data_IF_780313642999
#
_entry.id   IF_780313642999
#
_cell.length_a   1.000
_cell.length_b   1.000
_cell.length_c   1.000
_cell.angle_alpha   90.00
_cell.angle_beta   90.00
_cell.angle_gamma   90.00
#
_symmetry.space_group_name_H-M   'P 1'
#
loop_
_entity.id
_entity.type
_entity.pdbx_description
1 polymer ?
#
# COMPACT_ATOMS: atom_id res chain seq x y z
N UNK A 1 11.80 13.14 -1.12
CA UNK A 1 11.16 13.18 -2.26
C UNK A 1 10.37 12.02 -3.09
N UNK A 2 11.21 11.58 -3.54
CA UNK A 2 10.85 9.86 -3.87
C UNK A 2 9.78 9.32 -2.93
N UNK A 3 9.53 9.38 -2.16
CA UNK A 3 8.83 8.36 -0.81
C UNK A 3 7.67 9.33 -1.03
N UNK A 4 7.29 10.85 -1.19
CA UNK A 4 6.07 11.65 -0.98
C UNK A 4 5.66 11.27 -2.25
N UNK A 5 6.21 11.61 -3.37
CA UNK A 5 5.51 11.26 -4.90
C UNK A 5 5.71 10.20 -5.24
N UNK A 6 5.84 8.81 -4.79
CA UNK A 6 6.19 7.57 -5.05
C UNK A 6 5.09 7.03 -6.21
N UNK A 7 3.84 6.99 -5.78
CA UNK A 7 2.57 6.87 -6.49
C UNK A 7 2.60 7.62 -7.86
N UNK A 8 2.86 8.57 -8.02
CA UNK A 8 2.84 9.49 -8.95
C UNK A 8 3.79 8.89 -9.92
N UNK A 9 4.96 9.34 -9.42
CA UNK A 9 6.39 9.21 -10.47
C UNK A 9 6.32 7.67 -11.09
N UNK A 10 5.51 6.56 -10.32
CA UNK A 10 5.33 5.19 -10.86
C UNK A 10 4.38 4.90 -11.43
N UNK A 11 3.43 5.60 -11.23
CA UNK A 11 2.20 5.74 -12.21
C UNK A 11 3.00 6.52 -13.69
N UNK A 12 2.97 7.12 -14.01
CA UNK A 12 3.55 8.12 -14.99
C UNK A 12 4.36 7.50 -15.65
N UNK A 13 5.15 6.93 -15.18
CA UNK A 13 6.19 5.81 -15.88
C UNK A 13 5.82 4.66 -16.92
N UNK A 14 4.34 3.95 -16.00
CA UNK A 14 3.59 3.11 -16.54
C UNK A 14 2.83 4.03 -17.21
N UNK A 15 2.26 4.61 -17.58
CA UNK A 15 1.28 5.08 -18.63
C UNK A 15 2.23 5.87 -19.65
N UNK A 16 3.22 5.95 -19.56
CA UNK A 16 4.33 6.80 -20.47
C UNK A 16 4.26 8.40 -20.34
N UNK A 17 4.00 8.96 -19.34
CA UNK A 17 4.15 9.92 -18.95
C UNK A 17 5.98 10.31 -17.96
N UNK A 18 5.59 11.68 -18.51
CA UNK A 18 6.56 12.32 -17.10
C UNK A 18 7.09 11.96 -16.04
N UNK A 19 8.25 10.72 -15.56
CA UNK A 19 8.33 10.41 -14.47
C UNK A 19 8.48 11.47 -13.09
N UNK A 20 8.72 12.72 -13.47
CA UNK A 20 9.07 14.01 -13.02
C UNK A 20 7.67 14.86 -12.99
N UNK A 21 7.02 14.66 -13.72
CA UNK A 21 6.05 15.46 -13.81
C UNK A 21 4.86 16.17 -12.34
N UNK A 22 5.11 15.09 -11.50
CA UNK A 22 4.44 15.03 -9.81
C UNK A 22 5.49 16.68 -9.22
N UNK A 23 6.52 16.97 -9.47
CA UNK A 23 7.49 17.95 -9.01
C UNK A 23 7.15 19.31 -9.69
N UNK A 24 6.62 19.22 -10.72
CA UNK A 24 5.97 20.56 -11.31
C UNK A 24 5.20 21.56 -10.47
N UNK A 25 4.71 20.77 -9.34
CA UNK A 25 3.84 21.20 -8.58
C UNK A 25 4.85 21.94 -7.34
N UNK A 26 5.06 23.77 -7.97
CA UNK A 26 5.94 23.86 -6.88
C UNK A 26 5.46 24.08 -5.36
N UNK A 27 4.31 24.81 -4.89
CA UNK A 27 3.75 24.69 -3.58
C UNK A 27 3.59 23.44 -2.68
N UNK A 28 3.23 22.18 -2.95
CA UNK A 28 3.11 20.90 -3.01
C UNK A 28 4.94 20.45 -2.56
N UNK A 29 5.44 20.80 -3.63
CA UNK A 29 7.28 20.49 -3.36
C UNK A 29 7.51 21.10 -2.35
N UNK A 30 7.43 22.28 -1.99
CA UNK A 30 8.07 23.18 -1.09
C UNK A 30 7.14 23.17 0.28
N UNK A 31 6.01 22.47 0.49
CA UNK A 31 5.73 22.07 1.69
C UNK A 31 6.99 20.77 1.88
N UNK A 32 6.31 19.91 0.94
CA UNK A 32 7.20 18.24 1.11
C UNK A 32 8.93 18.73 1.53
N UNK A 33 9.32 19.49 0.88
CA UNK A 33 10.69 20.28 1.56
C UNK A 33 10.75 20.46 3.08
N UNK A 34 9.62 21.48 3.44
CA UNK A 34 10.29 21.79 4.82
C UNK A 34 9.61 20.86 5.67
N UNK A 35 8.37 19.97 5.71
CA UNK A 35 8.40 19.04 6.35
C UNK A 35 9.34 17.92 6.19
N UNK A 36 10.18 18.27 5.48
CA UNK A 36 11.71 17.30 5.45
C UNK A 36 12.73 17.91 6.50
N UNK A 37 12.47 19.20 6.43
CA UNK A 37 13.71 20.31 6.61
C UNK A 37 12.99 19.65 8.58
N UNK A 38 11.99 19.97 8.94
CA UNK A 38 11.69 20.19 9.96
C UNK A 38 11.97 18.49 10.52
N UNK A 39 11.85 18.33 10.21
CA UNK A 39 11.60 16.65 10.61
C UNK A 39 13.36 16.47 10.68
N UNK A 40 14.02 16.43 9.87
CA UNK A 40 15.23 16.07 9.86
C UNK A 40 16.11 16.80 10.90
N UNK A 41 16.27 18.43 11.05
CA UNK A 41 17.03 19.70 10.63
C UNK A 41 16.92 20.25 12.05
N UNK A 42 15.24 20.11 12.96
CA UNK A 42 15.27 21.10 13.77
C UNK A 42 15.95 20.76 15.43
N UNK A 43 16.21 21.63 15.66
CA UNK A 43 16.88 21.65 16.89
C UNK A 43 16.34 20.91 17.44
N UNK A 44 17.31 19.75 18.83
CA UNK A 44 16.72 18.94 19.74
C UNK A 44 15.89 17.98 19.51
N UNK A 45 15.71 17.42 17.65
CA UNK A 45 14.63 16.84 17.14
C UNK A 45 13.12 17.41 17.90
N UNK A 46 13.03 17.92 18.14
CA UNK A 46 11.30 18.72 18.39
C UNK A 46 10.75 18.41 16.98
N UNK A 47 10.76 18.31 15.70
CA UNK A 47 9.28 18.03 14.66
C UNK A 47 9.71 16.38 14.91
N UNK A 48 10.69 16.00 15.19
CA UNK A 48 10.07 14.29 15.10
C UNK A 48 9.57 13.93 16.00
N UNK A 49 9.88 14.47 17.68
CA UNK A 49 9.54 14.18 18.81
C UNK A 49 7.53 14.65 18.51
N UNK A 50 7.30 15.74 18.19
CA UNK A 50 6.08 16.04 18.32
C UNK A 50 5.17 15.31 16.76
N UNK A 51 5.90 14.07 15.94
CA UNK A 51 5.15 14.00 14.62
C UNK A 51 5.25 12.47 15.73
N UNK A 52 5.98 11.88 16.34
CA UNK A 52 5.98 10.76 16.94
C UNK A 52 4.53 10.50 18.40
N UNK A 53 4.54 11.80 18.80
CA UNK A 53 3.40 12.06 19.98
C UNK A 53 1.89 11.61 19.45
N UNK A 54 1.41 10.55 20.26
CA UNK A 54 0.58 9.43 19.77
C UNK A 54 -1.25 10.59 19.08
N UNK A 55 -1.11 11.49 19.66
CA UNK A 55 -2.43 12.19 19.62
C UNK A 55 -1.95 12.64 17.85
N UNK A 56 -0.94 13.44 17.68
CA UNK A 56 -0.36 14.11 16.17
C UNK A 56 -0.12 12.98 15.27
N UNK A 57 0.44 11.57 15.62
CA UNK A 57 0.12 10.13 14.86
C UNK A 57 -0.88 10.15 14.35
N UNK A 58 -1.92 10.20 15.19
CA UNK A 58 -3.76 9.17 14.98
C UNK A 58 -3.93 10.40 14.08
N UNK A 59 -4.25 11.58 14.55
CA UNK A 59 -4.53 12.85 13.28
C UNK A 59 -4.18 12.45 12.41
N UNK A 60 -2.79 12.69 11.78
CA UNK A 60 -1.82 12.52 10.29
C UNK A 60 -2.14 10.84 9.57
N UNK A 61 -2.28 10.15 10.43
CA UNK A 61 -2.38 8.94 10.18
C UNK A 61 -3.71 8.91 9.43
N UNK A 62 -4.95 9.23 9.95
CA UNK A 62 -6.28 9.25 9.52
C UNK A 62 -6.60 9.95 8.20
N UNK A 63 -6.03 11.77 8.64
CA UNK A 63 -5.86 12.33 6.93
C UNK A 63 -4.66 11.55 5.81
N UNK A 64 -4.00 10.73 6.55
CA UNK A 64 -3.08 9.84 5.36
C UNK A 64 -3.89 9.02 4.80
N UNK A 65 -5.00 8.24 5.34
CA UNK A 65 -5.78 7.63 4.66
C UNK A 65 -6.93 8.11 3.86
N UNK A 66 -7.09 9.19 4.22
CA UNK A 66 -7.92 10.28 3.67
C UNK A 66 -8.06 10.21 1.99
N UNK A 67 -6.42 10.73 2.21
CA UNK A 67 -5.92 11.28 0.91
C UNK A 67 -5.13 10.14 0.00
N UNK A 68 -5.33 8.89 0.62
CA UNK A 68 -4.85 7.35 0.03
C UNK A 68 -5.96 7.04 -1.10
N UNK A 69 -7.06 7.19 0.00
CA UNK A 69 -8.82 6.69 -1.12
C UNK A 69 -8.71 7.89 -2.23
N UNK A 70 -8.53 8.87 -1.73
CA UNK A 70 -8.26 10.41 -3.11
C UNK A 70 -7.69 9.84 -4.04
N UNK A 71 -5.91 9.42 -3.72
CA UNK A 71 -4.93 8.95 -4.67
C UNK A 71 -5.39 8.03 -5.39
N UNK A 72 -5.99 6.65 -5.05
CA UNK A 72 -6.90 5.56 -5.71
C UNK A 72 -7.95 5.78 -6.56
N UNK A 73 -8.53 6.61 -6.27
CA UNK A 73 -9.71 7.28 -6.72
C UNK A 73 -9.52 7.85 -8.75
N UNK A 74 -8.53 9.04 -7.84
CA UNK A 74 -7.71 9.81 -9.12
C UNK A 74 -6.81 9.13 -10.17
N UNK A 75 -6.41 7.87 -9.64
CA UNK A 75 -5.75 6.54 -10.52
C UNK A 75 -6.72 5.99 -11.32
N UNK A 76 -7.53 5.39 -10.67
CA UNK A 76 -8.60 4.98 -11.48
C UNK A 76 -8.96 6.04 -12.71
N UNK A 77 -9.40 7.25 -11.85
CA UNK A 77 -10.19 8.26 -13.01
C UNK A 77 -9.48 8.52 -14.22
N UNK A 78 -7.66 8.61 -13.66
CA UNK A 78 -6.71 8.95 -14.97
C UNK A 78 -6.58 7.98 -15.84
N UNK A 79 -6.53 7.09 -15.36
CA UNK A 79 -6.39 5.49 -16.24
C UNK A 79 -7.94 5.30 -17.25
N UNK A 80 -8.86 5.31 -16.67
CA UNK A 80 -9.82 5.41 -17.31
C UNK A 80 -10.15 6.61 -18.43
N UNK A 81 -9.46 7.50 -18.35
CA UNK A 81 -9.29 8.55 -19.58
C UNK A 81 -8.83 8.34 -20.51
N UNK A 82 -7.30 7.83 -20.05
CA UNK A 82 -6.49 7.65 -20.70
C UNK A 82 -6.86 5.95 -21.86
N UNK A 83 -7.18 5.25 -21.21
CA UNK A 83 -7.90 3.32 -21.41
C UNK A 83 -9.19 3.14 -20.90
N UNK A 84 -10.20 3.70 -21.58
CA UNK A 84 -11.59 3.67 -21.15
C UNK A 84 -12.12 2.03 -21.19
N UNK A 85 -11.36 1.01 -22.06
CA UNK A 85 -11.86 -0.19 -22.13
C UNK A 85 -11.09 -1.38 -21.33
N UNK A 86 -10.02 -0.87 -20.76
CA UNK A 86 -8.97 -1.55 -20.18
C UNK A 86 -8.94 -1.51 -18.50
N UNK A 87 -9.64 -2.25 -18.05
CA UNK A 87 -10.34 -2.50 -16.81
C UNK A 87 -8.90 -2.81 -15.96
N UNK A 88 -8.53 -4.06 -16.39
CA UNK A 88 -7.08 -4.20 -15.40
C UNK A 88 -5.88 -2.91 -15.39
N UNK A 89 -5.68 -1.94 -16.46
CA UNK A 89 -5.10 -0.91 -16.11
C UNK A 89 -5.58 -0.20 -14.98
N UNK A 90 -7.01 0.08 -15.27
CA UNK A 90 -7.58 1.00 -14.52
C UNK A 90 -7.16 0.29 -12.86
N UNK A 91 -7.25 -0.54 -12.44
CA UNK A 91 -6.90 -1.31 -11.62
C UNK A 91 -5.92 -1.49 -11.05
N UNK A 92 -4.74 -1.43 -11.63
CA UNK A 92 -3.53 -2.04 -11.47
C UNK A 92 -3.13 -0.50 -10.98
N UNK A 93 -3.47 0.80 -11.82
CA UNK A 93 -3.03 2.36 -11.76
C UNK A 93 -3.68 3.06 -10.62
N UNK A 94 -4.47 2.44 -10.03
CA UNK A 94 -5.90 2.67 -9.04
C UNK A 94 -4.55 2.54 -7.15
N UNK A 95 -4.32 0.87 -7.45
CA UNK A 95 -3.95 -0.05 -6.60
C UNK A 95 -2.47 0.72 -6.57
N UNK A 96 -1.73 1.17 -7.23
CA UNK A 96 -0.43 1.69 -7.74
C UNK A 96 -0.03 3.30 -7.12
N UNK A 97 -1.74 3.88 -7.40
CA UNK A 97 -1.31 5.31 -6.49
C UNK A 97 -1.69 5.06 -5.02
N UNK A 98 -2.51 4.15 -4.52
CA UNK A 98 -2.84 3.63 -3.17
C UNK A 98 -1.52 3.65 -2.24
N UNK A 99 -0.47 2.71 -2.76
CA UNK A 99 0.39 2.05 -2.17
C UNK A 99 1.93 2.20 -3.03
N UNK A 100 1.99 3.51 -3.63
CA UNK A 100 3.52 3.73 -4.75
C UNK A 100 4.52 3.18 -3.89
N UNK A 101 4.61 4.06 -2.64
CA UNK A 101 5.85 3.83 -1.93
C UNK A 101 6.30 2.51 -1.27
N UNK A 102 5.15 1.58 -1.25
CA UNK A 102 6.00 0.00 -1.27
C UNK A 102 6.62 -0.52 -2.29
N UNK A 103 5.31 0.01 -3.09
CA UNK A 103 6.55 -0.70 -4.55
C UNK A 103 7.89 -0.27 -4.87
N UNK A 104 7.82 0.97 -4.91
CA UNK A 104 9.47 1.52 -5.30
C UNK A 104 10.28 2.08 -3.61
N UNK A 105 9.91 0.89 -2.98
CA UNK A 105 10.71 1.02 -1.50
C UNK A 105 11.86 0.15 -1.83
N UNK A 106 11.67 -1.17 -2.41
CA UNK A 106 13.18 -1.87 -3.24
C UNK A 106 14.06 -0.54 -4.09
N UNK A 107 13.45 0.04 -4.68
CA UNK A 107 14.56 1.14 -5.17
C UNK A 107 15.47 2.44 -4.66
N UNK A 108 14.08 2.65 -3.40
CA UNK A 108 14.75 3.69 -2.52
C UNK A 108 16.32 2.70 -1.76
N UNK A 109 15.85 2.07 -1.17
CA UNK A 109 16.83 1.05 -0.80
C UNK A 109 17.96 0.73 -1.31
N UNK A 110 17.77 0.81 -2.84
CA UNK A 110 19.05 0.65 -3.39
C UNK A 110 19.77 1.56 -3.69
N UNK A 111 18.89 2.81 -3.90
CA UNK A 111 19.69 4.16 -3.95
C UNK A 111 20.64 4.40 -2.86
N UNK A 112 20.11 4.35 -1.79
CA UNK A 112 20.72 3.93 -0.08
C UNK A 112 21.78 3.00 0.07
N UNK A 113 21.85 2.33 -0.99
CA UNK A 113 23.15 1.28 -1.12
C UNK A 113 23.05 0.15 -0.13
N UNK A 114 21.40 0.03 0.15
CA UNK A 114 20.88 -1.60 1.04
C UNK A 114 20.33 -2.10 0.35
N UNK A 115 20.65 -3.59 -0.08
CA UNK A 115 19.69 -4.90 -0.65
C UNK A 115 19.07 -5.76 0.05
N UNK A 116 17.60 -5.53 0.29
CA UNK A 116 16.86 -6.47 0.81
C UNK A 116 15.72 -6.91 0.35
N UNK A 117 15.86 -7.93 -0.93
CA UNK A 117 15.05 -8.92 -1.72
C UNK A 117 13.66 -8.99 -1.14
N UNK A 118 13.34 -9.53 0.24
CA UNK A 118 12.82 -10.68 0.54
C UNK A 118 11.49 -9.74 1.09
N UNK A 119 11.77 -8.39 0.71
CA UNK A 119 10.70 -7.18 1.11
C UNK A 119 10.36 -6.67 0.40
N UNK A 120 9.71 -7.26 -0.66
CA UNK A 120 8.81 -6.48 -1.83
C UNK A 120 7.22 -7.20 -1.55
N UNK A 121 6.71 -5.72 -1.71
CA UNK A 121 5.39 -5.92 -2.07
C UNK A 121 4.65 -6.73 -2.86
N UNK A 122 5.39 -7.00 -3.89
CA UNK A 122 5.24 -8.19 -5.26
C UNK A 122 4.85 -9.39 -4.29
N UNK A 123 6.06 -9.84 -4.07
CA UNK A 123 6.12 -11.22 -2.91
C UNK A 123 4.91 -11.44 -1.76
N UNK A 124 5.39 -10.02 -0.88
CA UNK A 124 4.32 -9.98 0.16
C UNK A 124 3.41 -8.63 0.07
N UNK A 125 2.40 -9.25 -0.45
CA UNK A 125 1.38 -7.37 -0.03
C UNK A 125 1.20 -7.06 1.07
N UNK A 126 1.48 -6.09 1.74
CA UNK A 126 0.68 -5.55 2.70
C UNK A 126 -0.90 -5.39 2.71
N UNK A 127 -1.58 -5.48 3.70
CA UNK A 127 -2.55 -4.56 4.27
C UNK A 127 -3.37 -3.59 3.33
N UNK A 128 -2.24 -2.56 2.75
CA UNK A 128 -2.49 -1.07 1.92
C UNK A 128 -2.25 -1.36 0.35
N UNK A 129 -1.54 -2.44 0.22
CA UNK A 129 -1.88 -2.61 -1.39
C UNK A 129 -3.21 -3.79 -1.44
N UNK A 130 -3.28 -4.35 -0.57
CA UNK A 130 -4.77 -5.14 -0.43
C UNK A 130 -5.61 -4.79 -0.25
N UNK A 131 -5.86 -3.58 0.34
CA UNK A 131 -7.11 -2.62 0.36
C UNK A 131 -7.01 -1.80 -0.47
N UNK A 132 -5.97 -1.31 -1.34
CA UNK A 132 -5.77 -0.45 -2.28
C UNK A 132 -6.56 -0.88 -3.57
N UNK A 133 -6.44 -2.42 -3.64
CA UNK A 133 -6.72 -2.92 -4.72
C UNK A 133 -8.22 -3.02 -4.91
N UNK A 134 -8.41 -3.71 -3.56
CA UNK A 134 -10.11 -3.57 -3.34
C UNK A 134 -10.35 -2.84 -3.29
N UNK A 135 -10.08 -1.21 -3.07
CA UNK A 135 -10.60 0.05 -3.25
C UNK A 135 -10.51 0.20 -5.19
N UNK A 136 -9.74 -0.14 -5.33
CA UNK A 136 -9.80 0.20 -7.17
C UNK A 136 -10.30 -0.82 -7.66
N UNK A 137 -11.09 -1.97 -7.45
CA UNK A 137 -11.85 -2.54 -8.17
C UNK A 137 -13.11 -2.24 -7.62
N UNK A 138 -13.43 -1.56 -6.48
CA UNK A 138 -15.02 -1.25 -6.30
C UNK A 138 -15.10 0.38 -7.09
N UNK A 139 -13.97 0.68 -7.32
CA UNK A 139 -13.81 2.46 -8.25
C UNK A 139 -14.29 1.92 -9.77
N UNK A 140 -13.95 0.80 -9.78
CA UNK A 140 -13.60 0.80 -11.21
C UNK A 140 -15.43 0.05 -11.72
N UNK A 141 -15.75 -0.83 -10.58
CA UNK A 141 -17.07 -1.24 -10.76
C UNK A 141 -18.25 -0.05 -10.86
N UNK A 142 -17.89 0.83 -9.72
CA UNK A 142 -18.74 2.19 -9.44
C UNK A 142 -18.73 2.86 -10.85
N UNK A 143 -17.66 2.86 -11.32
CA UNK A 143 -17.65 3.95 -12.69
C UNK A 143 -18.01 3.48 -14.14
N UNK A 144 -17.95 2.26 -13.88
CA UNK A 144 -18.25 1.23 -15.27
C UNK A 144 -19.56 0.35 -15.43
N UNK A 145 -19.84 0.08 -14.37
CA UNK A 145 -20.99 -0.97 -14.11
C UNK A 145 -22.34 -0.25 -13.33
N UNK A 146 -23.35 -0.10 -13.48
CA UNK A 146 -24.82 0.36 -12.94
C UNK A 146 -24.55 -0.90 -11.55
N UNK A 147 -24.43 -1.91 -11.72
CA UNK A 147 -24.09 -2.64 -10.30
C UNK A 147 -24.54 -2.30 -9.09
N UNK A 148 -23.69 -1.08 -8.95
CA UNK A 148 -23.72 -0.09 -7.30
C UNK A 148 -24.56 0.61 -7.98
N UNK A 149 -25.65 0.59 -7.51
CA UNK A 149 -27.30 1.97 -7.40
C UNK A 149 -27.24 2.81 -6.36
N UNK A 150 -25.57 2.85 -5.66
CA UNK A 150 -25.51 3.81 -4.41
C UNK A 150 -24.90 4.88 -5.16
N UNK A 151 -25.25 6.46 -4.67
CA UNK A 151 -24.27 7.58 -5.24
C UNK A 151 -22.71 7.27 -4.98
N UNK A 152 -22.33 7.62 -5.75
CA UNK A 152 -20.34 7.50 -5.92
C UNK A 152 -20.11 8.25 -4.55
N UNK A 153 -20.69 9.13 -4.22
CA UNK A 153 -20.42 9.62 -3.33
C UNK A 153 -20.26 9.37 -1.82
N UNK A 154 -21.10 8.10 -1.79
CA UNK A 154 -21.65 7.51 -0.34
C UNK A 154 -20.69 6.11 -0.89
N UNK A 155 -20.82 5.48 -1.68
CA UNK A 155 -19.48 4.36 -1.98
C UNK A 155 -18.26 5.18 -1.84
N UNK A 156 -17.20 6.01 -2.17
CA UNK A 156 -15.90 6.84 -1.88
C UNK A 156 -16.62 6.81 -0.29
N UNK A 157 -16.99 7.55 0.39
CA UNK A 157 -17.45 8.00 1.74
C UNK A 157 -17.05 6.56 2.29
N UNK A 158 -17.82 5.17 2.11
CA UNK A 158 -17.76 3.84 2.69
C UNK A 158 -16.10 3.33 2.71
N UNK A 159 -15.52 3.88 1.40
CA UNK A 159 -13.94 3.26 1.48
C UNK A 159 -13.09 4.07 2.25
N UNK A 160 -13.51 5.28 2.20
CA UNK A 160 -12.57 6.09 3.40
C UNK A 160 -12.79 6.19 4.69
N UNK A 161 -14.02 5.90 5.16
CA UNK A 161 -13.81 5.09 6.41
C UNK A 161 -13.56 3.74 6.37
N UNK A 162 -13.50 2.82 5.71
CA UNK A 162 -13.01 1.18 5.66
C UNK A 162 -11.11 2.03 5.97
N UNK A 163 -10.83 2.53 5.12
CA UNK A 163 -9.63 2.62 5.37
C UNK A 163 -8.71 3.53 6.33
N UNK A 164 -9.62 4.24 7.37
CA UNK A 164 -9.45 5.30 8.74
C UNK A 164 -9.79 4.13 9.30
N UNK A 165 -10.54 3.35 9.23
CA UNK A 165 -10.90 2.40 10.57
C UNK A 165 -9.97 1.61 10.68
N UNK A 166 -9.59 0.82 9.63
CA UNK A 166 -8.22 -0.41 9.66
C UNK A 166 -7.10 0.66 10.04
N UNK A 167 -6.80 1.84 9.49
CA UNK A 167 -5.44 2.28 10.30
C UNK A 167 -5.42 2.91 11.47
N UNK A 168 -6.20 2.73 12.12
CA UNK A 168 -6.93 3.35 13.92
C UNK A 168 -6.79 1.92 14.44
N UNK A 169 -7.07 1.07 14.27
CA UNK A 169 -7.04 0.17 14.45
C UNK A 169 -5.83 -0.59 14.48
N UNK A 170 -4.69 -0.56 13.88
CA UNK A 170 -3.49 -0.77 13.84
C UNK A 170 -2.92 -0.10 14.34
N UNK A 171 -3.06 0.93 14.70
CA UNK A 171 -2.42 2.00 15.74
C UNK A 171 -2.75 1.63 16.70
N UNK A 172 -3.54 1.46 16.99
CA UNK A 172 -4.56 1.59 18.88
C UNK A 172 -4.35 -0.23 19.00
N UNK A 173 -4.79 -1.20 18.46
CA UNK A 173 -4.91 -2.35 19.03
C UNK A 173 -3.60 -3.38 18.51
N UNK A 174 -2.59 -3.13 17.01
CA UNK A 174 -1.38 -3.68 16.98
C UNK A 174 -2.36 -4.49 15.99
N UNK A 175 -3.77 -4.43 15.76
CA UNK A 175 -3.63 -5.65 14.42
C UNK A 175 -3.16 -5.00 13.16
N UNK A 176 -2.04 -5.93 12.98
CA UNK A 176 -1.27 -5.99 11.72
C UNK A 176 -2.13 -6.58 10.34
N UNK A 177 -3.00 -7.02 9.99
CA UNK A 177 -2.99 -7.64 8.52
C UNK A 177 -4.78 -8.13 8.95
N UNK A 178 -6.40 -7.55 8.33
CA UNK A 178 -7.57 -8.09 9.29
C UNK A 178 -7.39 -8.91 7.95
N UNK A 179 -7.23 -9.07 6.97
CA UNK A 179 -7.49 -9.76 5.71
C UNK A 179 -6.57 -11.46 5.90
N UNK A 180 -5.89 -11.57 6.58
CA UNK A 180 -4.93 -12.57 6.91
C UNK A 180 -6.10 -13.97 7.17
N UNK A 181 -7.15 -13.80 8.11
CA UNK A 181 -8.31 -15.32 7.93
C UNK A 181 -8.98 -15.36 6.82
N UNK A 182 -9.37 -14.90 6.14
CA UNK A 182 -9.91 -14.69 4.73
C UNK A 182 -9.20 -15.25 3.63
N UNK A 183 -7.73 -15.07 3.59
CA UNK A 183 -6.73 -15.13 2.75
C UNK A 183 -6.38 -16.86 3.31
N UNK A 184 -6.50 -16.99 4.42
CA UNK A 184 -6.08 -18.38 5.06
C UNK A 184 -7.26 -19.40 4.51
N UNK A 185 -9.05 -18.76 4.93
CA UNK A 185 -9.68 -19.43 4.62
C UNK A 185 -9.76 -20.12 2.99
N UNK A 186 -9.68 -18.64 2.19
CA UNK A 186 -9.22 -19.04 0.73
C UNK A 186 -8.63 -20.09 0.29
N UNK A 187 -7.47 -19.51 1.01
CA UNK A 187 -6.18 -20.89 0.40
C UNK A 187 -6.42 -22.66 0.75
N UNK A 188 -7.02 -22.33 2.09
CA UNK A 188 -7.89 -23.61 2.55
C UNK A 188 -8.79 -24.25 1.52
N UNK A 189 -9.36 -23.47 0.65
CA UNK A 189 -10.78 -23.76 -0.06
C UNK A 189 -10.35 -24.12 -0.81
N UNK A 190 -9.42 -23.36 -2.17
CA UNK A 190 -9.45 -23.42 -3.01
C UNK A 190 -8.23 -23.79 -3.78
N UNK A 191 -6.95 -23.48 -2.65
CA UNK A 191 -5.68 -23.84 -3.15
C UNK A 191 -4.71 -25.08 -2.31
N UNK A 192 -5.56 -25.77 -1.74
CA UNK A 192 -5.41 -26.87 -1.58
C UNK A 192 -5.33 -27.32 0.22
N UNK A 193 -5.13 -25.98 1.25
CA UNK A 193 -4.87 -25.75 2.53
C UNK A 193 -5.44 -26.96 3.32
N UNK A 194 -6.71 -27.35 2.86
CA UNK A 194 -7.56 -28.42 3.47
C UNK A 194 -6.36 -29.63 3.24
N UNK A 195 -6.25 -30.19 2.33
CA UNK A 195 -5.06 -31.59 1.97
C UNK A 195 -3.64 -30.92 2.20
N UNK A 196 -3.20 -29.99 2.47
CA UNK A 196 -2.18 -29.87 3.10
C UNK A 196 -2.23 -30.11 4.52
N UNK A 197 -3.08 -29.39 5.29
CA UNK A 197 -3.37 -29.50 6.43
C UNK A 197 -3.74 -30.95 7.09
N UNK A 198 -4.39 -31.99 5.66
CA UNK A 198 -4.63 -33.69 5.78
C UNK A 198 -3.34 -34.24 5.95
N UNK A 199 -2.57 -33.90 4.91
CA UNK A 199 -1.41 -34.61 4.75
C UNK A 199 -0.28 -34.11 6.09
N UNK A 200 -0.01 -33.35 6.91
CA UNK A 200 0.26 -32.73 7.95
C UNK A 200 -0.33 -33.80 9.04
N UNK A 201 -1.66 -34.36 8.93
CA UNK A 201 -2.40 -34.82 10.25
C UNK A 201 -2.28 -36.53 9.96
N UNK A 202 -2.26 -36.63 8.61
CA UNK A 202 -2.13 -37.83 8.25
C UNK A 202 -0.22 -38.31 8.02
N UNK A 203 0.42 -37.47 9.01
CA UNK A 203 2.16 -37.84 8.92
C UNK A 203 2.97 -37.81 7.51
N UNK A 204 2.27 -37.82 6.37
CA UNK A 204 2.79 -37.94 5.39
C UNK A 204 3.76 -36.70 5.19
N UNK A 205 4.13 -36.06 6.01
CA UNK A 205 4.96 -34.88 5.94
C UNK A 205 6.34 -34.44 6.66
N UNK A 206 7.16 -35.53 7.21
CA UNK A 206 8.63 -35.31 7.53
C UNK A 206 9.72 -36.06 6.32
N UNK A 207 9.94 -34.85 5.61
CA UNK A 207 11.40 -34.91 5.30
C UNK A 207 12.08 -33.71 4.53
N UNK A 208 12.28 -32.45 5.39
CA UNK A 208 13.80 -32.72 5.20
C UNK A 208 14.45 -31.69 6.11
N UNK A 209 15.42 -31.51 6.82
CA UNK A 209 16.54 -31.06 7.65
C UNK A 209 17.04 -30.31 7.01
N UNK A 210 17.61 -29.02 6.72
CA UNK A 210 18.71 -28.54 6.44
C UNK A 210 18.96 -27.67 7.68
N UNK A 211 20.03 -28.93 8.63
CA UNK A 211 20.81 -27.80 9.40
C UNK A 211 22.06 -28.35 9.18
N UNK A 212 22.80 -26.57 9.12
CA UNK A 212 24.50 -26.69 8.51
C UNK A 212 24.55 -25.88 7.75
N UNK A 213 24.77 -24.66 8.14
CA UNK A 213 25.59 -23.92 9.03
C UNK A 213 26.04 -23.22 10.30
N UNK A 214 26.45 -23.94 11.21
CA UNK A 214 27.01 -23.50 12.34
C UNK A 214 27.94 -22.01 12.06
N UNK A 215 28.32 -21.27 12.64
CA UNK A 215 29.37 -20.10 12.97
C UNK A 215 30.43 -20.53 12.16
N UNK A 216 30.81 -18.83 11.52
CA UNK A 216 31.70 -18.19 11.50
C UNK A 216 31.91 -16.61 12.28
N UNK A 217 32.51 -16.60 13.75
CA UNK A 217 32.99 -15.75 14.13
C UNK A 217 34.71 -15.56 13.31
N UNK A 218 34.68 -14.16 12.96
CA UNK A 218 36.38 -13.21 12.96
C UNK A 218 35.54 -12.09 12.88
#
# INVERSE_FOLDING_TARGET
>A
MLVVYAGGMLCNGLLGEPILAPLKNTPQLLVATAVWYIVFYTPFDIGYKAAKFLPVKIVASAMKEIYRCKKVYDGVIHAAKLYPNAYIIMILIGTLKGNGAGFTKLLERLIRGAWTPTAMEFMQPSFYTKASLVASIIFVLDKKTDLISAPHALVYFGIVIFFVYFKLSSILLGIHDPFTPFENLFSALFFGGIWDSLAKLLGRGQSKEESKDAKKTN
#
